data_IF_195403967777
#
_entry.id   IF_195403967777
#
_cell.length_a   1.000
_cell.length_b   1.000
_cell.length_c   1.000
_cell.angle_alpha   90.00
_cell.angle_beta   90.00
_cell.angle_gamma   90.00
#
_symmetry.space_group_name_H-M   'P 1'
#
loop_
_entity.id
_entity.type
_entity.pdbx_description
1 polymer ?
#
# COMPACT_ATOMS: atom_id res chain seq x y z
N UNK A 1 23.41 12.90 -5.59
CA UNK A 1 23.19 11.60 -6.52
C UNK A 1 22.21 11.04 -6.08
N UNK A 2 20.83 10.85 -6.29
CA UNK A 2 19.76 10.17 -6.10
C UNK A 2 19.75 8.52 -6.07
N UNK A 3 19.86 7.69 -4.77
CA UNK A 3 19.77 6.63 -4.81
C UNK A 3 18.72 5.71 -5.46
N UNK A 4 18.86 4.68 -6.27
CA UNK A 4 17.60 4.15 -7.01
C UNK A 4 16.28 3.71 -5.74
N UNK A 5 15.23 3.48 -6.03
CA UNK A 5 14.27 3.07 -5.23
C UNK A 5 13.96 2.02 -5.10
N UNK A 6 13.41 1.53 -4.37
CA UNK A 6 12.98 -0.11 -3.67
C UNK A 6 11.95 0.00 -4.00
N UNK A 7 11.87 -0.81 -4.72
CA UNK A 7 10.05 -1.59 -4.72
C UNK A 7 9.42 -2.41 -3.76
N UNK A 8 8.93 -2.06 -3.24
CA UNK A 8 7.43 -2.80 -1.71
C UNK A 8 6.51 -3.40 -2.55
N UNK A 9 5.97 -4.73 -2.71
CA UNK A 9 4.92 -5.53 -3.07
C UNK A 9 4.64 -5.54 -1.91
N UNK A 10 2.57 -5.10 -2.26
CA UNK A 10 1.97 -5.59 -1.17
C UNK A 10 0.81 -6.65 -1.79
N UNK A 11 0.68 -8.21 -1.43
CA UNK A 11 0.09 -8.66 -2.43
C UNK A 11 -1.42 -9.09 -1.88
N UNK A 12 -1.82 -9.50 -2.64
CA UNK A 12 -3.07 -9.85 -3.27
C UNK A 12 -3.75 -10.80 -2.26
N UNK A 13 -4.35 -11.34 -2.19
CA UNK A 13 -5.82 -12.24 -1.30
C UNK A 13 -5.07 -13.85 -1.36
N UNK A 14 -4.78 -14.57 -0.32
CA UNK A 14 -4.31 -16.09 -0.44
C UNK A 14 -3.09 -15.60 -1.22
N UNK A 15 -2.36 -14.78 -1.03
CA UNK A 15 -0.69 -14.35 -1.46
C UNK A 15 0.40 -14.51 -0.83
N UNK A 16 1.18 -15.24 -0.36
CA UNK A 16 2.20 -14.94 0.17
C UNK A 16 3.19 -14.34 -0.63
N UNK A 17 4.19 -13.75 0.38
CA UNK A 17 5.30 -13.02 -0.54
C UNK A 17 6.10 -13.55 -1.42
N UNK A 18 6.63 -14.91 -1.22
CA UNK A 18 7.07 -15.57 -1.85
C UNK A 18 6.47 -15.99 -2.95
N UNK A 19 5.08 -16.17 -3.68
CA UNK A 19 4.09 -15.73 -4.68
C UNK A 19 4.97 -14.84 -5.78
N UNK A 20 5.30 -14.36 -5.17
CA UNK A 20 5.90 -12.88 -6.20
C UNK A 20 7.68 -13.15 -6.66
N UNK A 21 7.99 -13.99 -6.17
CA UNK A 21 9.47 -14.43 -6.11
C UNK A 21 10.20 -13.99 -7.07
N UNK A 22 9.39 -14.39 -8.22
CA UNK A 22 10.21 -14.45 -9.57
C UNK A 22 9.99 -13.10 -10.23
N UNK A 23 9.02 -12.28 -9.88
CA UNK A 23 8.94 -10.83 -10.00
C UNK A 23 9.63 -9.87 -9.23
N UNK A 24 10.82 -10.63 -7.87
CA UNK A 24 11.33 -9.94 -7.13
C UNK A 24 12.72 -10.12 -7.73
N UNK A 25 12.92 -11.33 -8.26
CA UNK A 25 14.39 -11.84 -8.54
C UNK A 25 14.43 -10.81 -10.28
N UNK A 26 13.49 -10.69 -10.93
CA UNK A 26 13.83 -9.86 -12.15
C UNK A 26 13.86 -8.67 -12.08
N UNK A 27 13.10 -8.10 -10.64
CA UNK A 27 13.59 -6.64 -10.77
C UNK A 27 15.04 -6.18 -10.14
N UNK A 28 15.31 -7.65 -9.12
CA UNK A 28 16.65 -6.92 -8.89
C UNK A 28 17.75 -7.35 -9.72
N UNK A 29 17.37 -8.63 -10.50
CA UNK A 29 18.61 -8.62 -11.83
C UNK A 29 18.33 -7.55 -12.69
N UNK A 30 17.36 -6.40 -12.32
CA UNK A 30 17.79 -5.19 -13.38
C UNK A 30 18.84 -3.82 -12.24
N UNK A 31 18.95 -4.05 -11.16
CA UNK A 31 19.29 -3.68 -10.70
C UNK A 31 19.02 -2.59 -9.27
N UNK A 32 17.80 -3.31 -9.46
CA UNK A 32 16.55 -2.25 -8.19
C UNK A 32 16.53 -2.93 -7.12
N UNK A 33 16.53 -3.01 -6.16
CA UNK A 33 16.07 -3.43 -4.21
C UNK A 33 15.02 -3.60 -4.73
N UNK A 34 14.17 -4.86 -4.34
CA UNK A 34 12.89 -5.42 -4.41
C UNK A 34 12.19 -6.17 -3.19
N UNK A 35 11.37 -6.18 -2.60
CA UNK A 35 11.08 -7.41 -1.67
C UNK A 35 9.08 -7.26 -1.71
N UNK A 36 8.64 -8.57 -1.39
CA UNK A 36 7.29 -8.76 -1.27
C UNK A 36 7.07 -8.98 -0.11
N UNK A 37 6.20 -8.69 0.56
CA UNK A 37 5.18 -8.38 2.13
C UNK A 37 4.77 -9.90 2.35
N UNK A 38 4.52 -10.37 3.42
CA UNK A 38 3.26 -10.92 3.89
C UNK A 38 2.64 -10.56 4.16
N UNK A 39 0.57 -10.48 4.24
CA UNK A 39 -0.13 -9.86 4.31
C UNK A 39 -0.41 -10.82 5.82
N UNK A 40 -0.79 -10.00 7.29
CA UNK A 40 -0.98 -10.71 7.97
C UNK A 40 -2.23 -11.23 8.02
N UNK A 41 -3.42 -11.29 7.25
CA UNK A 41 -4.45 -11.65 7.14
C UNK A 41 -4.47 -13.06 5.88
N UNK A 42 -2.96 -13.58 5.18
CA UNK A 42 -2.73 -14.22 4.97
C UNK A 42 -2.81 -15.44 5.79
N UNK A 43 -3.60 -16.67 5.32
CA UNK A 43 -3.29 -18.26 5.76
C UNK A 43 -4.19 -18.37 7.27
N UNK A 44 -4.67 -17.22 7.38
CA UNK A 44 -5.61 -17.43 9.14
C UNK A 44 -6.63 -18.03 8.91
N UNK A 45 -6.40 -19.28 9.90
CA UNK A 45 -7.78 -20.39 10.38
C UNK A 45 -8.87 -19.45 10.88
N UNK A 46 -8.84 -18.29 11.03
CA UNK A 46 -9.85 -17.18 12.10
C UNK A 46 -9.98 -15.85 10.96
N UNK A 47 -10.43 -16.06 9.98
CA UNK A 47 -10.53 -14.64 8.53
C UNK A 47 -11.03 -13.29 9.24
N UNK A 48 -11.89 -13.73 10.59
CA UNK A 48 -11.90 -12.60 11.03
C UNK A 48 -11.32 -11.84 11.98
N UNK A 49 -9.95 -12.33 12.10
CA UNK A 49 -9.00 -12.06 13.71
C UNK A 49 -8.41 -10.72 12.88
N UNK A 50 -8.42 -10.37 11.61
CA UNK A 50 -7.17 -9.50 11.01
C UNK A 50 -8.35 -8.43 9.77
N UNK A 51 -8.09 -7.61 9.49
CA UNK A 51 -8.66 -6.54 9.04
C UNK A 51 -7.63 -5.71 8.12
N UNK A 52 -8.39 -5.29 7.09
CA UNK A 52 -7.47 -4.44 5.95
C UNK A 52 -6.39 -3.27 6.20
N UNK A 53 -6.57 -2.91 7.41
CA UNK A 53 -5.92 -1.92 8.19
C UNK A 53 -4.94 -2.69 9.22
N UNK A 54 -4.97 -3.87 9.63
CA UNK A 54 -3.58 -4.77 9.94
C UNK A 54 -2.56 -5.08 8.72
N UNK A 55 -2.93 -5.27 7.85
CA UNK A 55 -2.07 -5.75 6.37
C UNK A 55 -2.01 -3.99 6.02
N UNK A 56 -2.62 -3.10 6.12
CA UNK A 56 -2.32 -1.91 5.41
C UNK A 56 -1.25 -1.10 6.80
N UNK A 57 -0.89 -1.40 8.23
CA UNK A 57 0.15 -1.23 8.71
C UNK A 57 0.98 -1.71 8.47
N UNK A 58 1.11 -3.20 8.37
CA UNK A 58 2.16 -4.03 7.98
C UNK A 58 3.45 -3.41 7.09
N UNK A 59 2.80 -2.96 6.09
CA UNK A 59 2.89 -2.40 4.87
C UNK A 59 3.64 -1.05 5.17
N UNK A 60 3.02 -0.28 5.88
CA UNK A 60 2.93 1.24 6.36
C UNK A 60 4.57 0.71 6.75
N UNK A 61 4.71 -0.12 8.08
CA UNK A 61 5.87 -0.27 9.21
C UNK A 61 7.20 -0.52 8.40
N UNK A 62 6.64 -1.28 7.03
CA UNK A 62 8.16 -1.66 6.09
C UNK A 62 8.46 -0.29 5.13
N UNK A 63 7.47 0.46 4.81
CA UNK A 63 7.86 1.66 4.27
C UNK A 63 8.32 2.72 4.53
N UNK A 64 7.71 2.88 6.35
CA UNK A 64 8.07 3.91 6.91
C UNK A 64 9.89 3.92 7.30
N UNK A 65 9.97 2.28 7.54
CA UNK A 65 11.00 2.28 7.63
C UNK A 65 12.26 2.55 6.76
N UNK A 66 12.03 2.03 5.49
CA UNK A 66 12.90 2.67 4.25
C UNK A 66 12.84 4.16 3.78
N UNK A 67 11.83 4.68 3.84
CA UNK A 67 11.95 6.10 3.89
C UNK A 67 12.32 6.71 4.88
N UNK A 68 12.72 6.34 6.13
CA UNK A 68 13.31 7.19 7.32
C UNK A 68 14.65 6.78 7.16
N UNK A 69 15.42 5.88 6.39
CA UNK A 69 16.58 5.73 6.10
C UNK A 69 16.68 6.47 5.39
N UNK A 70 16.04 7.19 4.57
CA UNK A 70 16.30 8.15 3.34
C UNK A 70 15.77 7.37 2.44
N UNK A 71 15.70 6.28 2.16
CA UNK A 71 15.69 5.56 0.72
C UNK A 71 13.83 6.11 0.58
N UNK A 72 14.16 6.50 -1.54
CA UNK A 72 12.87 6.14 -2.24
C UNK A 72 12.16 4.99 -2.64
N UNK A 73 10.63 5.10 -2.34
CA UNK A 73 9.96 3.66 -2.55
C UNK A 73 8.90 3.87 -3.39
N UNK A 74 9.09 2.59 -4.22
CA UNK A 74 7.66 2.63 -5.10
C UNK A 74 6.80 1.37 -4.66
N UNK A 75 5.86 1.92 -4.43
CA UNK A 75 4.79 0.81 -3.70
C UNK A 75 4.31 -0.05 -5.28
N UNK A 76 4.10 -1.71 -5.45
CA UNK A 76 3.46 -2.02 -6.33
C UNK A 76 2.72 -2.45 -5.44
N UNK A 77 1.50 -2.63 -5.54
CA UNK A 77 -0.63 -3.44 -5.24
C UNK A 77 -0.32 -4.58 -6.33
N UNK A 78 -0.80 -5.86 -5.83
CA UNK A 78 -1.42 -7.11 -6.61
C UNK A 78 -3.28 -7.12 -6.01
N UNK A 79 -3.83 -7.18 -6.93
CA UNK A 79 -5.48 -7.25 -6.64
C UNK A 79 -6.30 -6.95 -5.08
N UNK A 80 -6.31 -7.51 -4.08
CA UNK A 80 -6.92 -6.64 -2.80
C UNK A 80 -5.39 -6.00 -2.22
N UNK A 81 -4.53 -6.26 -2.51
CA UNK A 81 -3.54 -5.49 -1.98
C UNK A 81 -3.43 -4.17 -2.14
N UNK A 82 -4.10 -3.69 -3.62
CA UNK A 82 -4.41 -2.23 -3.89
C UNK A 82 -5.23 -1.37 -2.41
N UNK A 83 -5.60 -2.22 -1.36
CA UNK A 83 -6.86 -1.17 -0.51
C UNK A 83 -5.35 -1.01 0.73
N UNK A 84 -5.14 -1.88 1.05
CA UNK A 84 -3.65 -2.02 2.23
C UNK A 84 -2.69 -0.85 1.72
N UNK A 85 -2.12 -1.25 0.09
CA UNK A 85 -0.96 -0.44 -0.21
C UNK A 85 -1.17 1.11 -0.48
N UNK A 86 -2.49 1.22 -0.90
CA UNK A 86 -3.32 2.45 -1.18
C UNK A 86 -2.86 3.43 0.36
N UNK A 87 -3.99 2.53 1.15
CA UNK A 87 -3.73 2.99 2.72
C UNK A 87 -2.05 3.23 3.53
N UNK A 88 -1.63 2.40 3.35
CA UNK A 88 -0.01 2.43 3.46
C UNK A 88 0.67 3.58 3.38
N UNK A 89 0.82 4.05 2.09
CA UNK A 89 1.25 5.29 0.79
C UNK A 89 0.97 6.52 1.70
N UNK A 90 -0.44 6.52 2.24
CA UNK A 90 -0.86 7.96 2.55
C UNK A 90 -0.07 9.03 3.40
N UNK A 91 0.42 10.17 3.02
CA UNK A 91 0.83 11.37 3.35
C UNK A 91 2.58 10.79 3.67
N UNK A 92 2.78 9.71 2.93
CA UNK A 92 4.19 9.33 2.76
C UNK A 92 5.22 9.85 1.24
N UNK A 93 4.04 10.81 0.69
CA UNK A 93 4.91 10.89 -0.67
C UNK A 93 6.27 11.97 0.02
N UNK A 94 7.36 11.61 -1.16
CA UNK A 94 8.75 12.33 -0.98
C UNK A 94 8.53 14.15 -1.01
N UNK A 95 7.48 14.37 -1.77
CA UNK A 95 7.04 15.92 -1.94
C UNK A 95 6.42 16.22 -0.22
N UNK A 96 5.79 15.39 0.00
CA UNK A 96 5.78 15.86 1.47
C UNK A 96 6.63 16.11 2.57
N UNK A 97 6.90 14.88 2.43
CA UNK A 97 8.55 14.40 3.11
C UNK A 97 9.43 15.92 3.47
N UNK A 98 9.70 15.81 2.34
CA UNK A 98 10.65 17.00 1.82
C UNK A 98 10.54 18.41 2.01
N UNK A 99 8.88 19.01 1.77
CA UNK A 99 8.72 20.11 3.08
C UNK A 99 8.69 19.93 4.26
N UNK A 100 8.11 18.85 5.24
CA UNK A 100 8.89 18.45 6.42
C UNK A 100 10.23 18.83 6.45
N UNK A 101 11.63 18.71 5.54
CA UNK A 101 12.45 18.99 6.19
C UNK A 101 13.07 17.25 6.40
N UNK A 102 12.57 16.69 5.76
CA UNK A 102 12.70 14.78 5.70
C UNK A 102 13.16 14.61 4.40
N UNK A 103 14.28 13.11 4.57
CA UNK A 103 14.90 12.35 3.18
C UNK A 103 14.05 11.14 2.91
N UNK A 104 13.97 11.00 1.38
CA UNK A 104 13.18 9.48 0.96
C UNK A 104 11.72 9.94 1.04
N UNK A 105 10.96 8.89 0.88
CA UNK A 105 9.62 8.94 0.69
C UNK A 105 8.75 8.02 -0.84
N UNK A 106 7.40 8.13 -0.43
CA UNK A 106 7.14 7.24 -1.37
C UNK A 106 7.11 7.98 -2.99
N UNK A 107 7.73 7.49 -4.13
CA UNK A 107 7.89 8.33 -5.14
C UNK A 107 7.27 7.77 -6.41
N UNK A 108 6.20 7.03 -5.74
CA UNK A 108 5.37 6.14 -6.70
C UNK A 108 4.22 5.16 -6.33
N UNK A 109 3.10 4.75 -6.63
CA UNK A 109 2.20 3.89 -6.55
C UNK A 109 1.80 2.93 -8.37
N UNK A 110 2.13 1.76 -8.32
CA UNK A 110 2.02 0.66 -9.26
C UNK A 110 0.50 0.08 -8.99
N UNK A 111 -0.78 -0.19 -9.22
CA UNK A 111 -1.71 -1.06 -9.17
C UNK A 111 -1.84 -1.94 -10.49
N UNK A 112 -1.53 -3.08 -10.14
CA UNK A 112 -1.15 -4.35 -11.09
C UNK A 112 -2.62 -5.43 -10.48
N UNK A 113 -3.14 -5.37 -11.67
CA UNK A 113 -4.61 -6.18 -11.76
C UNK A 113 -5.66 -5.46 -10.29
N UNK A 114 -5.25 -4.13 -10.17
CA UNK A 114 -6.07 -3.38 -8.57
C UNK A 114 -6.20 -2.27 -8.83
N UNK A 115 -7.28 -1.38 -8.04
CA UNK A 115 -7.79 -0.42 -8.29
C UNK A 115 -7.33 0.67 -6.84
N UNK A 116 -7.31 1.88 -7.59
CA UNK A 116 -7.83 2.50 -6.61
C UNK A 116 -8.80 2.97 -5.97
N UNK A 117 -9.28 2.98 -4.84
CA UNK A 117 -10.20 2.92 -4.26
C UNK A 117 -10.35 4.09 -3.44
N UNK A 118 -11.45 4.96 -3.62
CA UNK A 118 -11.66 6.07 -3.03
C UNK A 118 -12.07 5.87 -1.39
N UNK A 119 -11.88 6.87 -0.32
CA UNK A 119 -12.42 6.09 0.78
C UNK A 119 -13.71 6.11 0.85
N UNK A 120 -13.93 5.17 2.05
CA UNK A 120 -15.64 4.49 2.21
C UNK A 120 -15.87 3.77 1.25
N UNK A 121 -15.31 3.62 0.02
CA UNK A 121 -16.15 2.55 -1.18
C UNK A 121 -15.30 1.31 -1.18
N UNK A 122 -16.37 0.42 -1.85
CA UNK A 122 -15.34 -1.02 -2.28
C UNK A 122 -16.23 -1.33 -3.42
N UNK A 123 -14.93 -2.04 -4.06
CA UNK A 123 -14.81 -2.44 -5.68
C UNK A 123 -15.79 -3.39 -6.21
N UNK A 124 -16.25 -4.20 -5.41
CA UNK A 124 -16.39 -5.82 -5.39
C UNK A 124 -18.32 -5.89 -4.95
N UNK A 125 -18.57 -4.37 -5.49
CA UNK A 125 -20.12 -4.45 -5.31
C UNK A 125 -21.15 -4.28 -4.20
N UNK A 126 -21.95 -4.57 -4.02
CA UNK A 126 -22.46 -4.63 -2.30
C UNK A 126 -21.95 -5.31 -1.38
N UNK A 127 -21.35 -5.18 -0.08
CA UNK A 127 -20.58 -6.02 1.06
C UNK A 127 -21.64 -6.73 1.45
N UNK A 128 -21.59 -8.41 1.90
CA UNK A 128 -22.65 -8.81 2.54
C UNK A 128 -23.22 -8.49 4.08
N UNK A 129 -24.11 -8.31 4.33
CA UNK A 129 -24.91 -7.68 5.64
C UNK A 129 -23.91 -8.04 6.82
N UNK A 130 -22.97 -8.76 6.79
CA UNK A 130 -22.10 -8.50 8.15
C UNK A 130 -20.66 -8.25 7.83
N UNK A 131 -20.64 -7.64 7.48
CA UNK A 131 -19.10 -6.92 6.38
C UNK A 131 -19.53 -5.70 7.18
N UNK A 132 -18.69 -4.80 8.17
CA UNK A 132 -18.68 -3.86 8.63
C UNK A 132 -17.70 -2.91 7.69
N UNK A 133 -18.29 -2.13 6.82
CA UNK A 133 -17.61 -1.10 6.27
C UNK A 133 -17.27 0.15 7.45
N UNK A 134 -16.12 0.36 7.40
CA UNK A 134 -15.09 0.96 8.57
C UNK A 134 -15.68 2.66 8.39
N UNK A 135 -15.78 3.46 9.43
CA UNK A 135 -16.20 4.87 9.33
C UNK A 135 -15.28 5.96 8.33
N UNK A 136 -15.79 6.40 7.34
CA UNK A 136 -14.86 7.13 6.73
C UNK A 136 -14.24 8.17 7.95
N UNK A 137 -12.89 8.27 7.17
CA UNK A 137 -12.55 9.82 8.23
C UNK A 137 -12.77 10.54 6.91
N UNK A 138 -13.99 11.24 7.01
CA UNK A 138 -13.82 12.79 6.64
C UNK A 138 -12.80 13.74 6.36
N UNK A 139 -11.86 13.60 5.43
CA UNK A 139 -10.91 14.66 4.95
C UNK A 139 -10.39 14.83 3.85
N UNK A 140 -11.38 13.77 2.79
CA UNK A 140 -10.88 13.80 1.26
C UNK A 140 -12.29 15.20 1.59
N UNK A 141 -12.67 16.29 1.06
CA UNK A 141 -13.59 17.06 0.54
C UNK A 141 -14.88 16.49 -0.29
N UNK A 142 -16.43 16.44 0.09
CA UNK A 142 -16.68 15.82 -0.05
C UNK A 142 -17.95 16.44 -0.77
N UNK A 143 -17.34 17.98 -1.49
CA UNK A 143 -17.97 18.94 -2.11
C UNK A 143 -17.95 19.25 -3.03
N UNK A 144 -18.91 19.22 -4.54
CA UNK A 144 -18.83 19.62 -5.65
C UNK A 144 -18.88 20.88 -5.58
N UNK A 145 -19.61 21.82 -4.94
CA UNK A 145 -20.17 23.52 -4.94
C UNK A 145 -19.40 24.29 -3.85
N UNK A 146 -17.72 24.14 -3.41
CA UNK A 146 -17.12 25.33 -2.66
C UNK A 146 -15.74 25.43 -3.32
N UNK A 147 -14.93 26.21 -3.89
CA UNK A 147 -14.02 26.35 -4.07
C UNK A 147 -12.85 25.94 -3.39
N UNK A 148 -12.07 25.36 -3.99
CA UNK A 148 -10.48 25.49 -3.46
C UNK A 148 -9.19 25.99 -4.38
#
# INVERSE_FOLDING_TARGET
MSSEPIFVLVPGFWHPGKCYQQLIDQVQQRGYDALALDNPSSGLTKPESKTVLDDAQNARSTIVKLIDQGRDVVVITHSYGGAPGGIAAQGLSKKDRQLAGKTGGVVGLVYMAAFPVKEGHFTGGTPAPFVQLNQVRLQICSDQTSHC
#
